data_IF_722416589576
#
_entry.id   IF_722416589576
#
_cell.length_a   1.000
_cell.length_b   1.000
_cell.length_c   1.000
_cell.angle_alpha   90.00
_cell.angle_beta   90.00
_cell.angle_gamma   90.00
#
_symmetry.space_group_name_H-M   'P 1'
#
loop_
_entity.id
_entity.type
_entity.pdbx_description
1 polymer ?
#
# COMPACT_ATOMS: atom_id res chain seq x y z
N UNK A 1 10.90 -12.41 -16.29
CA UNK A 1 11.11 -11.01 -15.92
C UNK A 1 10.40 -10.25 -17.03
N UNK A 2 9.71 -8.94 -17.10
CA UNK A 2 8.97 -8.70 -17.22
C UNK A 2 9.71 -7.33 -18.17
N UNK A 3 9.45 -7.58 -19.56
CA UNK A 3 10.34 -6.57 -20.83
C UNK A 3 9.54 -5.86 -20.91
N UNK A 4 10.21 -4.43 -20.81
CA UNK A 4 8.92 -2.78 -21.42
C UNK A 4 9.32 -2.09 -22.74
N UNK A 5 8.24 -2.25 -23.21
CA UNK A 5 8.27 -1.46 -24.65
C UNK A 5 8.46 -0.16 -24.98
N UNK A 6 8.71 0.63 -25.86
CA UNK A 6 8.76 2.12 -25.78
C UNK A 6 7.51 2.45 -24.96
N UNK A 7 7.40 3.28 -24.38
CA UNK A 7 6.17 3.78 -23.75
C UNK A 7 5.62 3.23 -22.82
N UNK A 8 6.08 2.15 -22.37
CA UNK A 8 5.66 1.35 -21.33
C UNK A 8 5.60 2.49 -19.92
N UNK A 9 6.59 3.20 -19.44
CA UNK A 9 6.60 3.84 -18.62
C UNK A 9 6.82 4.95 -18.98
N UNK A 10 5.60 5.49 -19.62
CA UNK A 10 5.62 6.97 -19.87
C UNK A 10 4.43 7.83 -18.81
N UNK A 11 5.42 8.16 -17.96
CA UNK A 11 4.59 8.82 -16.91
C UNK A 11 3.27 10.04 -17.34
N UNK A 12 1.81 9.77 -17.45
CA UNK A 12 0.79 10.73 -17.81
C UNK A 12 0.86 12.05 -17.57
N UNK A 13 1.16 12.95 -18.35
CA UNK A 13 1.12 14.29 -17.88
C UNK A 13 -0.52 14.91 -17.46
N UNK A 14 -0.69 14.70 -16.06
CA UNK A 14 -1.43 15.12 -15.36
C UNK A 14 -1.84 16.45 -15.07
N UNK A 15 -2.82 17.16 -15.20
CA UNK A 15 -3.22 18.70 -15.06
C UNK A 15 -2.86 19.18 -13.79
N UNK A 16 -2.18 18.20 -12.50
CA UNK A 16 -1.98 19.21 -11.34
C UNK A 16 -1.01 17.76 -11.27
N UNK A 17 0.10 18.73 -10.43
CA UNK A 17 1.04 17.73 -10.03
C UNK A 17 0.77 16.82 -8.57
N UNK A 18 0.90 15.64 -8.72
CA UNK A 18 0.69 14.68 -7.62
C UNK A 18 2.24 14.17 -7.02
N UNK A 19 2.04 14.17 -5.81
CA UNK A 19 3.39 13.65 -5.46
C UNK A 19 2.61 12.35 -4.48
N UNK A 20 3.73 11.52 -3.62
CA UNK A 20 3.62 10.50 -3.07
C UNK A 20 4.56 10.82 -2.02
N UNK A 21 3.97 11.18 -1.01
CA UNK A 21 4.12 11.81 0.45
C UNK A 21 4.81 11.13 1.02
N UNK A 22 4.04 9.45 1.60
CA UNK A 22 4.54 8.54 2.23
C UNK A 22 4.23 7.35 1.96
N UNK A 23 4.85 6.08 2.23
CA UNK A 23 4.28 4.80 1.67
C UNK A 23 4.55 3.64 3.09
N UNK A 24 3.68 3.10 3.75
CA UNK A 24 3.65 2.00 4.67
C UNK A 24 4.32 0.86 4.24
N UNK A 25 5.05 -0.32 4.86
CA UNK A 25 4.66 -1.49 4.54
C UNK A 25 4.84 -2.22 5.36
N UNK A 26 5.01 -3.64 5.64
CA UNK A 26 4.79 -4.59 6.14
C UNK A 26 6.41 -5.29 6.03
N UNK A 27 7.09 -6.39 6.60
CA UNK A 27 8.11 -7.28 6.47
C UNK A 27 7.77 -7.77 4.76
N UNK A 28 9.02 -8.20 4.13
CA UNK A 28 8.50 -9.27 2.98
C UNK A 28 8.72 -10.63 3.63
N UNK A 29 7.64 -11.70 3.79
CA UNK A 29 7.88 -13.07 4.10
C UNK A 29 6.54 -13.65 3.52
N UNK A 30 7.15 -15.03 3.01
CA UNK A 30 5.73 -15.86 2.35
C UNK A 30 4.37 -16.23 3.54
N UNK A 31 4.50 -15.79 4.70
CA UNK A 31 3.59 -16.08 5.89
C UNK A 31 3.56 -15.36 7.01
N UNK A 32 2.57 -15.45 7.72
CA UNK A 32 2.61 -14.77 8.91
C UNK A 32 2.09 -15.53 9.86
N UNK A 33 1.80 -16.15 10.56
CA UNK A 33 1.42 -17.07 11.83
C UNK A 33 0.86 -16.02 12.42
N UNK A 34 2.07 -14.98 13.09
CA UNK A 34 1.43 -14.38 14.40
C UNK A 34 0.55 -13.05 14.00
N UNK A 35 0.25 -12.97 12.64
CA UNK A 35 -0.21 -11.72 12.36
C UNK A 35 -1.77 -12.19 11.11
N UNK A 36 -3.12 -11.71 11.46
CA UNK A 36 -4.38 -11.33 9.80
C UNK A 36 -3.58 -10.82 9.52
N UNK A 37 -4.52 -10.64 7.64
CA UNK A 37 -4.15 -9.86 7.12
C UNK A 37 -4.41 -8.35 7.51
N UNK A 38 -5.90 -7.93 8.47
CA UNK A 38 -6.15 -6.69 8.63
C UNK A 38 -5.12 -6.32 9.78
N UNK A 39 -4.40 -7.15 10.80
CA UNK A 39 -3.38 -6.48 11.46
C UNK A 39 -1.66 -6.12 10.64
N UNK A 40 -1.85 -6.77 9.74
CA UNK A 40 -0.63 -6.34 8.30
C UNK A 40 -0.99 -5.19 7.92
N UNK A 41 -1.83 -5.09 7.56
CA UNK A 41 -2.73 -3.99 7.07
C UNK A 41 -2.51 -2.43 8.11
N UNK A 42 -3.03 -3.01 8.98
CA UNK A 42 -2.57 -1.53 10.12
C UNK A 42 -1.46 -1.49 10.47
N UNK A 43 -0.65 -2.55 10.76
CA UNK A 43 1.01 -2.11 10.80
C UNK A 43 1.70 -1.35 9.19
N UNK A 44 1.28 -1.65 7.90
CA UNK A 44 1.88 -0.75 7.35
C UNK A 44 1.06 0.78 7.06
N UNK A 45 -0.44 0.69 7.42
CA UNK A 45 -1.01 1.96 7.71
C UNK A 45 -0.20 2.90 8.83
N UNK A 46 0.20 2.23 9.69
CA UNK A 46 0.92 2.99 11.52
C UNK A 46 2.14 3.45 10.49
N UNK A 47 3.18 2.69 9.90
CA UNK A 47 4.17 3.05 9.31
C UNK A 47 4.08 4.37 8.26
N UNK A 48 3.19 4.34 7.48
CA UNK A 48 2.96 5.21 6.67
C UNK A 48 2.02 6.94 7.50
N UNK A 49 1.77 6.48 8.56
CA UNK A 49 1.22 7.90 9.43
C UNK A 49 2.37 8.53 10.39
N UNK A 50 2.24 7.47 11.35
CA UNK A 50 2.84 7.55 12.80
C UNK A 50 4.19 7.29 12.81
N UNK A 51 4.54 6.12 12.29
CA UNK A 51 6.01 6.09 12.56
C UNK A 51 6.93 6.58 11.57
N UNK A 52 6.39 8.00 10.96
CA UNK A 52 7.53 8.49 10.43
C UNK A 52 7.58 10.49 10.78
N UNK A 53 7.74 11.02 9.68
CA UNK A 53 7.94 12.46 10.45
C UNK A 53 6.55 13.29 10.39
N UNK A 54 5.38 12.46 9.49
CA UNK A 54 4.24 12.93 9.22
C UNK A 54 3.52 13.44 10.90
N UNK A 55 3.43 12.45 11.38
CA UNK A 55 3.04 11.90 12.81
C UNK A 55 1.81 12.32 12.72
N UNK A 56 0.90 11.70 12.14
CA UNK A 56 -0.38 11.62 11.92
C UNK A 56 -1.22 10.84 12.50
N UNK A 57 -2.60 11.06 13.23
CA UNK A 57 -3.60 10.29 13.43
C UNK A 57 -4.35 9.37 12.45
N UNK A 58 -4.11 7.66 12.48
CA UNK A 58 -4.89 7.49 11.34
C UNK A 58 -6.43 7.50 11.22
N UNK A 59 -7.19 7.97 12.59
CA UNK A 59 -8.15 8.48 12.65
C UNK A 59 -8.58 9.58 11.58
N UNK A 60 -7.98 10.74 11.19
CA UNK A 60 -7.60 11.80 10.03
C UNK A 60 -8.31 11.45 9.18
N UNK A 61 -7.38 10.60 8.58
CA UNK A 61 -7.12 9.72 7.24
C UNK A 61 -8.00 8.85 6.60
N UNK A 62 -8.17 8.14 7.50
CA UNK A 62 -9.67 6.69 7.73
C UNK A 62 -10.65 6.95 6.38
N UNK A 63 -11.16 8.48 6.31
CA UNK A 63 -12.36 8.87 5.68
C UNK A 63 -11.62 9.19 4.36
N UNK A 64 -10.45 8.97 4.00
CA UNK A 64 -9.94 9.40 2.62
C UNK A 64 -9.66 8.14 1.91
N UNK A 65 -9.68 7.66 2.39
CA UNK A 65 -9.14 6.01 1.18
C UNK A 65 -10.76 5.91 0.43
N UNK A 66 -10.04 5.95 -0.88
CA UNK A 66 -10.69 6.33 -2.17
C UNK A 66 -10.21 4.27 -2.96
N UNK A 67 -9.58 4.01 -2.70
CA UNK A 67 -8.84 2.34 -3.30
C UNK A 67 -8.41 1.79 -2.45
N UNK A 68 -9.16 0.17 -2.46
CA UNK A 68 -8.07 -0.48 -1.65
C UNK A 68 -8.15 -1.91 -2.78
N UNK A 69 -6.93 -2.69 -3.09
CA UNK A 69 -6.99 -3.80 -3.66
C UNK A 69 -6.88 -4.82 -2.64
N UNK A 70 -7.45 -5.77 -2.33
CA UNK A 70 -7.45 -6.60 -1.49
C UNK A 70 -7.13 -8.00 -2.54
N UNK A 71 -5.71 -8.71 -2.50
CA UNK A 71 -5.44 -9.83 -3.05
C UNK A 71 -6.48 -11.08 -2.46
N UNK A 72 -7.86 -11.42 -2.70
CA UNK A 72 -8.07 -12.22 -2.68
C UNK A 72 -7.57 -13.46 -3.63
N UNK A 73 -6.21 -13.77 -3.18
CA UNK A 73 -5.80 -14.91 -3.62
C UNK A 73 -6.84 -16.54 -3.31
N UNK A 74 -7.25 -16.52 -4.59
CA UNK A 74 -8.51 -17.61 -3.94
C UNK A 74 -7.67 -18.90 -3.58
N UNK A 75 -8.48 -19.39 -2.52
CA UNK A 75 -8.49 -20.70 -1.96
C UNK A 75 -8.55 -22.15 -3.11
N UNK A 76 -7.33 -22.36 -3.79
CA UNK A 76 -7.45 -23.36 -4.64
C UNK A 76 -7.04 -24.27 -4.21
N UNK A 77 -6.55 -24.46 -2.87
CA UNK A 77 -5.85 -25.83 -2.28
C UNK A 77 -6.97 -26.32 -0.95
N UNK A 78 -7.86 -26.21 -1.21
CA UNK A 78 -8.65 -27.01 -0.03
C UNK A 78 -8.33 -28.52 -0.75
#
# INVERSE_FOLDING_TARGET
MITFKEGNLRIPKWNRRVFIVAGGTTAYKKYFPEYKLEELVMIAFKNLLEDNDLKMDPLEVKGLINFAAYGEFADHFQ
#
